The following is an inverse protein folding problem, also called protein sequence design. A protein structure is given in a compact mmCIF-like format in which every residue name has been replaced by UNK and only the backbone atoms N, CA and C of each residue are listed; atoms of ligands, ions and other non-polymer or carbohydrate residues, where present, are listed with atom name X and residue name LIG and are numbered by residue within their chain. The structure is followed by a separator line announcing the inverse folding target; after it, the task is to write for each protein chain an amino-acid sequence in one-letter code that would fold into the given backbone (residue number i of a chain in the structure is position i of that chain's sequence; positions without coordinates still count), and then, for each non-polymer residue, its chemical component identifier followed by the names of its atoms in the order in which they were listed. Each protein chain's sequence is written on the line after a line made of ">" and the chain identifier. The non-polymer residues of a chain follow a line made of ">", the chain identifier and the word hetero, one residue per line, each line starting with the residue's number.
data_IF_511854635864
#
_entry.id   IF_511854635864
#
_cell.length_a   1.000
_cell.length_b   1.000
_cell.length_c   1.000
_cell.angle_alpha   90.00
_cell.angle_beta   90.00
_cell.angle_gamma   90.00
#
_symmetry.space_group_name_H-M   'P 1'
#
loop_
_entity.id
_entity.type
_entity.pdbx_description
1 polymer ?
#
# COMPACT_ATOMS: atom_id res chain seq x y z
N UNK A 1 0.89 -1.28 -2.17
CA UNK A 1 1.72 0.20 -2.35
C UNK A 1 2.94 0.28 -2.00
N UNK A 2 2.83 -0.45 -0.18
CA UNK A 2 4.39 -0.35 0.45
C UNK A 2 5.30 -0.62 -0.45
N UNK A 3 5.68 -1.68 -1.12
CA UNK A 3 6.80 -2.01 -2.67
C UNK A 3 6.66 -1.03 -3.40
N UNK A 4 5.82 -0.39 -3.73
CA UNK A 4 5.83 0.80 -4.69
C UNK A 4 6.53 2.12 -3.90
N UNK A 5 5.84 2.42 -2.92
CA UNK A 5 6.90 3.25 -2.32
C UNK A 5 8.01 2.86 -1.67
N UNK A 6 8.72 1.73 -1.27
CA UNK A 6 10.11 1.83 -1.20
C UNK A 6 10.59 1.28 -2.87
N UNK A 7 10.25 1.13 -3.60
CA UNK A 7 11.02 0.83 -5.06
C UNK A 7 11.10 2.40 -5.46
N UNK A 8 9.96 3.22 -5.35
CA UNK A 8 10.66 4.68 -5.88
C UNK A 8 11.67 5.43 -4.98
N UNK A 9 11.75 5.07 -3.72
CA UNK A 9 12.34 5.58 -2.64
C UNK A 9 14.17 4.96 -3.10
N UNK A 10 14.15 3.75 -3.13
CA UNK A 10 15.38 3.18 -3.18
C UNK A 10 16.09 3.08 -5.06
N UNK A 11 15.36 3.75 -5.74
CA UNK A 11 15.38 4.14 -7.33
C UNK A 11 16.25 5.69 -7.55
N UNK A 12 15.86 6.29 -6.30
CA UNK A 12 16.19 7.92 -6.28
C UNK A 12 17.62 7.48 -5.00
N UNK A 13 17.77 6.78 -4.29
CA UNK A 13 18.98 6.33 -3.62
C UNK A 13 20.08 5.66 -3.91
N UNK A 14 20.03 5.48 -5.24
CA UNK A 14 20.62 4.41 -6.16
C UNK A 14 22.16 5.34 -6.32
N UNK A 15 22.94 4.80 -6.11
CA UNK A 15 24.62 5.78 -5.95
C UNK A 15 24.48 6.64 -5.34
N UNK A 16 23.90 6.70 -4.56
CA UNK A 16 23.96 7.50 -3.17
C UNK A 16 24.72 7.01 -2.29
N UNK A 17 26.06 7.65 -1.55
CA UNK A 17 26.93 7.39 -0.70
C UNK A 17 26.43 8.11 0.64
N UNK A 18 25.87 9.16 0.70
CA UNK A 18 25.70 9.89 2.01
C UNK A 18 24.28 10.51 1.60
N UNK A 19 23.08 10.03 2.83
CA UNK A 19 21.62 10.40 2.80
C UNK A 19 22.16 12.17 3.50
N UNK A 20 21.48 13.05 3.22
CA UNK A 20 21.09 13.93 3.18
C UNK A 20 19.62 14.54 4.23
N UNK A 21 19.41 15.80 3.96
CA UNK A 21 17.72 16.12 4.29
C UNK A 21 17.43 16.46 2.84
N UNK A 22 18.13 16.96 1.50
CA UNK A 22 17.75 16.86 -0.06
C UNK A 22 17.50 16.04 -0.30
N UNK A 23 18.41 14.83 -0.42
CA UNK A 23 18.12 13.49 -0.58
C UNK A 23 16.78 12.51 -0.19
N UNK A 24 16.74 12.96 1.08
CA UNK A 24 15.80 11.94 1.70
C UNK A 24 14.14 12.65 1.68
N UNK A 25 14.44 13.97 1.17
CA UNK A 25 13.36 14.49 0.57
C UNK A 25 12.83 14.45 -0.95
N UNK A 26 14.16 14.22 -2.44
CA UNK A 26 13.82 13.87 -3.32
C UNK A 26 13.50 12.32 -3.34
N UNK A 27 13.93 11.79 -2.36
CA UNK A 27 13.41 9.84 -2.33
C UNK A 27 11.91 9.79 -1.77
N UNK A 28 11.44 10.62 -1.07
CA UNK A 28 10.10 10.48 -0.53
C UNK A 28 9.21 11.23 -1.37
N UNK A 29 9.63 11.67 -1.87
CA UNK A 29 8.66 12.69 -3.38
C UNK A 29 8.62 11.44 -4.64
N UNK A 30 9.79 11.01 -4.74
CA UNK A 30 9.49 9.83 -5.72
C UNK A 30 9.14 8.58 -5.17
N UNK A 31 9.19 8.36 -4.36
CA UNK A 31 8.24 6.88 -3.24
C UNK A 31 6.86 7.03 -3.71
N UNK A 32 6.22 8.40 -3.64
CA UNK A 32 5.36 8.91 -3.45
C UNK A 32 4.59 8.97 -5.01
N UNK A 33 5.26 9.61 -5.62
CA UNK A 33 5.17 9.25 -7.13
C UNK A 33 4.58 7.94 -7.44
N UNK A 34 5.69 7.27 -7.35
CA UNK A 34 5.54 5.66 -7.76
C UNK A 34 4.60 5.02 -6.86
N UNK A 35 4.21 5.10 -6.22
CA UNK A 35 3.17 4.59 -5.52
C UNK A 35 1.81 5.03 -6.21
N UNK A 36 1.44 6.28 -6.26
CA UNK A 36 0.53 6.92 -6.77
C UNK A 36 0.05 6.74 -8.24
N UNK A 37 1.18 6.70 -9.06
CA UNK A 37 1.07 6.02 -10.23
C UNK A 37 0.56 4.32 -10.39
N UNK A 38 0.72 3.85 -9.67
CA UNK A 38 0.76 2.52 -9.47
C UNK A 38 -0.89 2.03 -8.74
N UNK A 39 -1.79 3.11 -8.79
CA UNK A 39 -3.08 2.90 -7.99
C UNK A 39 -4.03 3.65 -9.55
N UNK A 40 -4.62 3.16 -10.08
CA UNK A 40 -5.67 3.72 -10.82
C UNK A 40 -6.76 4.80 -10.13
N UNK A 41 -6.99 4.38 -8.80
CA UNK A 41 -8.01 5.40 -8.38
C UNK A 41 -7.64 5.99 -6.85
N UNK A 42 -6.73 6.65 -6.79
CA UNK A 42 -6.00 6.54 -5.67
C UNK A 42 -7.09 7.24 -4.31
N UNK A 43 -7.31 6.77 -3.25
CA UNK A 43 -8.59 7.17 -1.87
C UNK A 43 -7.81 7.78 -1.41
N UNK A 44 -7.92 9.19 -0.62
CA UNK A 44 -7.60 9.91 0.31
C UNK A 44 -7.73 9.24 1.92
N UNK A 45 -7.42 9.30 2.83
CA UNK A 45 -6.98 8.92 3.80
C UNK A 45 -6.65 7.26 4.01
N UNK A 46 -5.36 7.25 2.90
CA UNK A 46 -5.26 5.62 3.17
C UNK A 46 -3.75 5.73 3.39
N UNK A 47 -2.68 4.88 3.07
CA UNK A 47 -1.33 5.10 3.28
C UNK A 47 -0.68 6.25 2.35
N UNK A 48 -1.45 6.29 1.22
CA UNK A 48 -0.75 7.23 0.22
C UNK A 48 -0.81 8.46 0.55
N UNK A 49 -2.00 9.15 1.84
CA UNK A 49 -2.20 10.17 2.26
C UNK A 49 -0.83 10.33 2.86
N UNK A 50 -0.72 9.47 3.66
CA UNK A 50 0.21 9.47 4.57
C UNK A 50 1.85 9.28 4.30
N UNK A 51 1.86 8.77 3.10
CA UNK A 51 3.25 8.91 1.97
C UNK A 51 3.22 10.33 1.60
N UNK A 52 2.07 11.43 1.17
CA UNK A 52 2.49 12.29 0.70
C UNK A 52 2.73 13.48 1.69
N UNK A 53 1.92 13.27 3.13
CA UNK A 53 2.46 14.16 4.04
C UNK A 53 3.57 14.20 4.37
N UNK A 54 4.60 12.55 4.06
CA UNK A 54 5.79 12.71 4.42
C UNK A 54 6.31 13.01 3.35
N UNK A 55 6.05 13.13 2.14
CA UNK A 55 6.60 14.12 1.20
C UNK A 55 7.12 15.35 1.31
N UNK A 56 5.70 15.89 1.29
CA UNK A 56 5.61 17.32 1.89
C UNK A 56 6.44 17.99 2.47
N UNK A 57 6.39 17.17 3.67
CA UNK A 57 7.19 17.60 5.00
C UNK A 57 8.54 17.65 4.53
N UNK A 58 8.90 16.39 4.36
CA UNK A 58 10.47 16.40 3.73
C UNK A 58 11.14 17.49 3.02
N UNK A 59 10.28 17.65 2.07
CA UNK A 59 10.66 18.79 0.93
C UNK A 59 10.53 20.35 1.40
N UNK A 60 9.36 20.58 2.73
CA UNK A 60 9.78 21.67 3.32
C UNK A 60 11.10 21.99 4.41
N UNK A 61 11.31 20.80 4.73
CA UNK A 61 12.08 21.03 5.91
C UNK A 61 13.54 20.72 5.46
N UNK A 62 13.84 20.60 4.02
CA UNK A 62 14.89 20.56 2.82
C UNK A 62 15.72 22.05 3.24
N UNK A 63 14.69 23.18 3.13
CA UNK A 63 15.19 24.44 3.04
C UNK A 63 15.64 25.01 5.03
N UNK A 64 15.26 24.35 5.52
CA UNK A 64 15.07 24.57 7.08
C UNK A 64 16.46 24.02 7.82
N UNK A 65 16.85 22.80 7.71
CA UNK A 65 17.62 21.82 8.61
C UNK A 65 18.63 21.27 7.36
N UNK A 66 19.74 20.94 7.52
CA UNK A 66 20.67 19.96 7.48
C UNK A 66 20.92 18.61 8.63
N UNK A 67 20.54 18.49 9.75
CA UNK A 67 20.37 17.86 10.71
C UNK A 67 19.35 16.74 10.16
N UNK A 68 19.93 15.58 9.78
CA UNK A 68 18.86 14.64 9.62
C UNK A 68 18.28 13.49 10.51
N UNK A 69 18.58 13.51 11.70
CA UNK A 69 17.72 13.54 12.95
C UNK A 69 16.78 14.69 13.06
N UNK A 70 17.19 15.93 13.13
CA UNK A 70 16.14 16.34 13.70
C UNK A 70 15.14 16.85 12.10
N UNK A 71 15.39 16.18 11.07
CA UNK A 71 14.51 16.13 10.06
C UNK A 71 13.73 15.24 10.19
N UNK A 72 14.43 13.81 10.61
CA UNK A 72 13.58 12.62 10.05
C UNK A 72 12.64 12.83 11.57
N UNK A 73 12.58 13.20 12.73
CA UNK A 73 12.00 13.82 13.84
C UNK A 73 10.78 14.41 13.55
N UNK A 74 10.47 15.30 12.56
CA UNK A 74 9.67 16.59 12.04
C UNK A 74 8.92 15.58 11.37
N UNK A 75 9.62 15.11 10.67
CA UNK A 75 9.07 14.20 9.58
C UNK A 75 7.80 13.32 9.99
N UNK A 76 8.08 12.54 10.99
CA UNK A 76 7.84 11.32 11.83
C UNK A 76 6.34 11.90 12.50
N UNK A 77 6.53 13.05 13.17
CA UNK A 77 5.53 13.93 13.64
C UNK A 77 4.51 14.51 13.31
N UNK A 78 4.86 14.92 11.85
CA UNK A 78 3.94 15.28 10.75
C UNK A 78 3.36 13.86 10.20
N UNK A 79 3.89 13.21 10.03
CA UNK A 79 3.38 11.49 9.36
C UNK A 79 2.13 11.07 10.58
N UNK A 80 2.81 11.10 11.56
CA UNK A 80 1.38 10.77 12.58
C UNK A 80 0.36 12.02 12.87
N UNK A 81 0.40 12.83 12.70
CA UNK A 81 -0.68 13.95 12.32
C UNK A 81 -1.21 13.40 11.24
N UNK A 82 -1.22 13.08 10.16
CA UNK A 82 -1.57 12.57 8.96
C UNK A 82 -2.21 11.72 9.14
N UNK A 83 -1.85 10.63 9.89
CA UNK A 83 -2.11 9.45 10.01
C UNK A 83 -3.69 9.16 11.13
N UNK A 84 -3.70 10.44 12.09
CA UNK A 84 -4.70 10.69 12.88
C UNK A 84 -5.94 11.40 12.17
N UNK A 85 -5.95 12.19 10.62
CA UNK A 85 -6.52 12.62 10.22
C UNK A 85 -7.45 11.39 9.03
N UNK A 86 -6.99 10.59 9.33
CA UNK A 86 -7.11 9.83 8.25
C UNK A 86 -8.73 9.30 8.39
N UNK A 87 -9.25 8.88 9.20
CA UNK A 87 -10.44 8.40 9.66
C UNK A 87 -12.06 10.07 9.35
N UNK A 88 -10.99 11.37 9.11
CA UNK A 88 -11.97 12.55 8.53
C UNK A 88 -12.08 12.52 6.98
N UNK A 89 -11.05 11.44 6.26
CA UNK A 89 -10.76 11.53 4.94
C UNK A 89 -11.75 10.15 4.35
N UNK A 90 -11.72 8.71 5.35
CA UNK A 90 -12.21 7.97 4.47
C UNK A 90 -13.39 7.53 5.57
N UNK A 91 -14.61 7.73 5.18
CA UNK A 91 -15.82 7.30 6.05
C UNK A 91 -15.84 5.94 6.81
N UNK A 92 -15.57 4.88 6.05
CA UNK A 92 -15.57 3.28 6.95
C UNK A 92 -14.48 3.34 7.95
N UNK A 93 -13.49 4.68 8.05
CA UNK A 93 -12.25 3.95 8.89
C UNK A 93 -13.03 4.90 10.22
N UNK A 94 -13.77 6.07 9.57
CA UNK A 94 -14.64 7.25 11.55
C UNK A 94 -15.83 5.96 11.49
N UNK A 95 -16.15 5.67 11.08
CA UNK A 95 -17.40 4.60 11.36
C UNK A 95 -16.40 3.27 12.24
N UNK A 96 -15.53 2.85 12.35
CA UNK A 96 -14.47 1.74 12.62
C UNK A 96 -13.63 2.29 13.66
N UNK A 97 -13.56 3.81 13.96
CA UNK A 97 -13.10 4.25 15.39
C UNK A 97 -11.34 4.37 14.92
N UNK A 98 -10.97 3.82 13.80
CA UNK A 98 -9.27 3.58 13.85
C UNK A 98 -8.88 4.65 12.41
N UNK A 99 -7.41 4.27 12.49
CA UNK A 99 -7.03 4.91 11.42
C UNK A 99 -6.67 4.17 10.59
N UNK A 100 -6.48 4.81 9.65
CA UNK A 100 -5.71 3.65 7.90
C UNK A 100 -4.36 2.62 8.79
N UNK A 101 -4.65 1.15 8.82
CA UNK A 101 -4.02 0.19 8.90
C UNK A 101 -2.25 0.19 8.21
N UNK A 102 -2.72 0.63 7.02
CA UNK A 102 -1.51 0.72 6.32
C UNK A 102 -0.61 2.22 6.37
N UNK A 103 -0.98 3.41 6.15
CA UNK A 103 -0.43 4.20 7.56
C UNK A 103 0.09 4.19 8.39
N UNK A 104 -0.37 3.52 9.26
CA UNK A 104 0.06 3.21 11.05
C UNK A 104 1.32 2.31 10.54
N UNK A 105 1.25 1.41 9.63
CA UNK A 105 2.37 0.83 9.13
C UNK A 105 3.41 1.24 8.62
N UNK A 106 3.44 2.55 7.64
CA UNK A 106 4.72 3.32 7.19
C UNK A 106 5.17 3.73 8.17
N UNK A 107 4.36 4.36 9.43
CA UNK A 107 4.70 5.39 10.39
C UNK A 107 5.94 4.58 11.23
N UNK A 108 5.22 3.17 11.68
CA UNK A 108 5.99 2.19 12.49
C UNK A 108 7.47 1.87 11.42
N UNK A 109 7.47 2.10 10.21
CA UNK A 109 8.94 1.62 9.48
C UNK A 109 9.52 2.52 9.48
N UNK A 110 9.12 4.01 9.16
CA UNK A 110 9.85 5.14 9.58
C UNK A 110 10.11 5.07 10.85
N UNK A 111 9.42 5.54 12.33
CA UNK A 111 9.93 5.10 13.55
C UNK A 111 11.38 4.10 13.78
N UNK A 112 11.22 3.21 12.94
CA UNK A 112 12.21 1.94 13.29
C UNK A 112 13.64 2.63 12.59
N UNK A 113 13.38 3.37 11.27
CA UNK A 113 14.56 3.54 10.82
C UNK A 113 15.32 4.78 11.23
N UNK A 114 14.04 5.61 12.10
CA UNK A 114 14.73 6.79 13.04
C UNK A 114 15.43 6.08 14.35
N UNK A 115 15.10 4.94 15.11
CA UNK A 115 15.74 4.41 16.10
C UNK A 115 16.79 3.68 15.54
N UNK A 116 17.14 3.42 14.04
CA UNK A 116 18.44 2.75 14.18
C UNK A 116 19.60 4.21 13.76
N UNK A 117 18.90 5.09 12.92
CA UNK A 117 19.46 6.12 12.91
C UNK A 117 20.46 7.15 14.02
N UNK A 118 19.36 6.79 15.60
CA UNK A 118 19.76 7.37 16.54
C UNK A 118 20.76 5.90 17.48
N UNK A 119 21.17 5.31 17.24
CA UNK A 119 21.84 4.14 17.93
C UNK A 119 20.72 3.51 18.87
N UNK A 120 19.44 3.84 18.98
CA UNK A 120 18.26 2.89 19.52
C UNK A 120 18.80 1.85 19.35
N UNK A 121 18.52 1.19 18.39
CA UNK A 121 18.43 -0.04 17.74
C UNK A 121 19.75 -0.55 17.11
N UNK A 122 20.87 -1.52 18.24
CA UNK A 122 22.00 -1.91 17.87
C UNK A 122 21.81 -3.34 17.47
N UNK A 123 20.75 -4.72 17.36
CA UNK A 123 20.88 -5.41 16.97
C UNK A 123 19.78 -5.15 16.11
N UNK A 124 20.70 -5.92 14.94
CA UNK A 124 19.78 -6.36 13.48
C UNK A 124 19.24 -7.59 13.24
N UNK A 125 19.67 -8.35 14.54
CA UNK A 125 19.27 -9.96 14.07
C UNK A 125 17.91 -10.07 14.28
N UNK A 126 17.30 -10.60 12.81
CA UNK A 126 15.94 -11.10 12.80
C UNK A 126 15.35 -12.12 13.42
N UNK A 127 14.92 -12.14 14.80
CA UNK A 127 14.22 -13.42 15.76
C UNK A 127 13.37 -13.37 14.39
N UNK A 128 13.28 -14.68 13.58
CA UNK A 128 11.73 -15.32 13.21
C UNK A 128 10.89 -15.16 14.58
N UNK A 129 9.80 -14.24 14.51
CA UNK A 129 9.44 -14.75 15.77
C UNK A 129 8.18 -15.47 14.83
N UNK A 130 8.22 -16.86 15.78
CA UNK A 130 7.16 -17.67 15.06
C UNK A 130 6.15 -17.34 15.08
N UNK A 131 5.17 -17.44 14.44
CA UNK A 131 3.99 -17.64 14.21
C UNK A 131 2.85 -17.69 16.15
N UNK A 132 2.85 -16.43 16.73
CA UNK A 132 2.29 -16.23 17.80
C UNK A 132 0.70 -16.79 17.55
N UNK A 133 0.58 -17.83 17.92
CA UNK A 133 -1.03 -18.51 17.86
C UNK A 133 -1.52 -17.31 19.15
N UNK A 134 -2.65 -16.40 18.93
CA UNK A 134 -3.60 -15.98 19.73
C UNK A 134 -3.04 -14.95 20.63
N UNK A 135 -2.58 -13.79 20.19
CA UNK A 135 -2.75 -12.53 21.27
C UNK A 135 -4.22 -12.08 20.42
N UNK A 136 -5.45 -12.25 21.43
CA UNK A 136 -6.44 -11.65 21.28
C UNK A 136 -6.24 -10.15 21.94
N UNK A 137 -5.94 -9.09 21.12
CA UNK A 137 -6.09 -7.93 21.45
C UNK A 137 -6.89 -7.62 21.78
N UNK A 138 -6.94 -6.84 23.32
CA UNK A 138 -8.28 -6.23 24.39
C UNK A 138 -8.81 -4.87 23.65
N UNK A 139 -9.59 -5.38 22.76
CA UNK A 139 -10.26 -4.09 22.01
C UNK A 139 -10.84 -4.17 20.49
N UNK A 140 -11.08 -5.49 20.19
CA UNK A 140 -11.59 -5.60 19.10
C UNK A 140 -13.78 -5.51 19.87
N UNK A 141 -13.66 -4.49 19.15
CA UNK A 141 -15.23 -3.85 20.19
C UNK A 141 -15.92 -4.82 18.99
N UNK A 142 -17.00 -5.51 19.48
CA UNK A 142 -18.25 -6.43 18.83
C UNK A 142 -18.16 -5.43 17.72
N UNK A 143 -18.33 -6.71 16.50
CA UNK A 143 -18.00 -6.21 15.19
C UNK A 143 -19.91 -5.17 15.22
N UNK A 144 -19.75 -3.79 14.47
CA UNK A 144 -20.24 -3.63 14.52
C UNK A 144 -21.20 -4.56 12.59
N UNK A 145 -22.53 -4.29 12.69
CA UNK A 145 -23.07 -5.31 11.85
C UNK A 145 -22.28 -4.26 10.56
N UNK A 146 -22.02 -5.22 9.22
CA UNK A 146 -21.39 -4.24 8.46
C UNK A 146 -22.75 -4.34 7.30
N UNK A 147 -23.52 -2.83 7.82
CA UNK A 147 -24.55 -2.99 6.80
C UNK A 147 -24.36 -3.00 5.52
N UNK A 148 -25.24 -3.55 4.67
CA UNK A 148 -25.02 -4.64 3.33
C UNK A 148 -24.16 -2.81 2.40
N UNK A 149 -22.55 -2.68 2.57
CA UNK A 149 -22.08 -1.99 1.38
C UNK A 149 -22.48 -3.07 0.16
N UNK A 150 -23.38 -2.21 -0.72
CA UNK A 150 -23.76 -2.55 -1.78
C UNK A 150 -22.22 -2.64 -3.19
N UNK A 151 -22.18 -4.28 -2.67
CA UNK A 151 -20.62 -4.27 -3.29
C UNK A 151 -20.88 -5.06 -4.82
N UNK A 152 -20.86 -3.63 -5.58
CA UNK A 152 -20.73 -3.80 -6.90
C UNK A 152 -20.02 -5.08 -7.76
N UNK A 153 -18.93 -5.33 -7.47
CA UNK A 153 -18.15 -6.19 -7.98
C UNK A 153 -17.49 -7.34 -6.87
N UNK A 154 -18.11 -8.17 -6.94
CA UNK A 154 -17.82 -9.35 -5.86
C UNK A 154 -17.04 -9.88 -5.98
N UNK A 155 -16.22 -10.18 -6.33
CA UNK A 155 -14.76 -10.96 -6.28
C UNK A 155 -13.23 -10.02 -6.42
N UNK A 156 -12.78 -10.06 -5.20
CA UNK A 156 -11.38 -9.89 -5.08
C UNK A 156 -10.75 -10.60 -5.93
N UNK A 157 -9.98 -10.40 -7.16
CA UNK A 157 -8.97 -10.91 -7.75
C UNK A 157 -7.44 -10.63 -8.10
N UNK A 158 -6.45 -11.47 -7.68
CA UNK A 158 -5.12 -11.58 -8.17
C UNK A 158 -4.40 -12.48 -8.18
N UNK A 159 -2.98 -11.87 -9.21
CA UNK A 159 -2.64 -12.74 -9.74
C UNK A 159 -1.18 -12.00 -10.51
N UNK A 160 -0.42 -12.94 -10.71
CA UNK A 160 0.76 -12.71 -11.57
C UNK A 160 0.85 -13.20 -13.25
N UNK A 161 1.62 -12.31 -14.25
CA UNK A 161 1.71 -12.49 -15.08
C UNK A 161 3.15 -12.75 -15.31
N UNK A 162 3.56 -13.80 -15.68
CA UNK A 162 5.20 -14.00 -15.89
C UNK A 162 5.10 -13.52 -17.21
N UNK A 163 6.24 -12.68 -17.51
CA UNK A 163 5.73 -11.87 -19.34
C UNK A 163 6.21 -12.56 -20.19
N UNK A 164 6.05 -12.79 -21.37
CA UNK A 164 6.51 -13.86 -22.14
C UNK A 164 6.92 -13.52 -23.56
N UNK A 165 6.51 -11.73 -23.34
CA UNK A 165 6.31 -10.67 -24.86
C UNK A 165 6.80 -9.33 -23.61
N UNK A 166 6.85 -8.53 -24.47
CA UNK A 166 7.21 -6.77 -24.64
C UNK A 166 5.89 -6.49 -24.01
N UNK A 167 5.96 -6.08 -22.67
CA UNK A 167 5.11 -5.07 -22.49
C UNK A 167 5.19 -3.84 -22.01
N UNK A 168 5.04 -2.84 -23.31
CA UNK A 168 5.37 -1.64 -22.87
C UNK A 168 4.25 -0.67 -22.31
N UNK A 169 4.25 0.66 -22.34
CA UNK A 169 3.73 1.38 -21.60
C UNK A 169 2.15 1.78 -21.96
N UNK A 170 2.31 1.44 -23.42
CA UNK A 170 0.63 1.21 -24.62
C UNK A 170 -0.08 0.03 -24.12
N UNK A 171 0.71 -1.20 -24.10
CA UNK A 171 0.17 -2.41 -23.24
C UNK A 171 -0.32 -1.65 -21.96
N UNK A 172 0.45 -1.65 -21.51
CA UNK A 172 -0.75 -1.42 -19.72
C UNK A 172 -1.56 -0.46 -19.98
N UNK A 173 -1.22 0.34 -20.43
CA UNK A 173 -2.76 1.31 -20.79
C UNK A 173 -3.73 0.71 -21.33
N UNK A 174 -3.77 -0.08 -22.50
CA UNK A 174 -4.85 -0.87 -23.09
C UNK A 174 -5.03 -1.63 -21.88
N UNK A 175 -4.54 -2.75 -21.38
CA UNK A 175 -4.63 -3.70 -20.62
C UNK A 175 -5.48 -3.37 -18.97
N UNK A 176 -4.83 -1.81 -18.61
CA UNK A 176 -5.59 -0.99 -17.75
C UNK A 176 -6.90 -1.08 -18.38
N UNK A 177 -6.70 -0.36 -18.86
CA UNK A 177 -8.45 -0.18 -19.85
C UNK A 177 -9.42 -0.96 -19.70
N UNK A 178 -9.10 -2.19 -19.99
CA UNK A 178 -9.50 -3.62 -20.42
C UNK A 178 -9.97 -4.02 -18.40
N UNK A 179 -9.08 -3.99 -17.71
CA UNK A 179 -9.54 -4.05 -16.55
C UNK A 179 -10.48 -3.24 -15.88
N UNK A 180 -10.48 -2.29 -16.26
CA UNK A 180 -11.40 -0.78 -15.87
C UNK A 180 -13.09 -1.28 -16.41
N UNK A 181 -12.89 -1.70 -17.53
CA UNK A 181 -14.48 -2.14 -18.20
C UNK A 181 -14.93 -3.05 -17.27
N UNK A 182 -14.18 -3.87 -17.15
CA UNK A 182 -15.35 -5.07 -16.25
C UNK A 182 -14.93 -5.23 -14.68
N UNK A 183 -14.12 -4.03 -13.73
CA UNK A 183 -14.18 -3.78 -12.71
C UNK A 183 -13.36 -2.91 -12.43
N UNK A 184 -13.33 -2.64 -10.91
CA UNK A 184 -13.10 -1.45 -10.12
C UNK A 184 -11.78 -1.85 -9.22
N UNK A 185 -11.45 -1.02 -8.57
CA UNK A 185 -10.05 -1.50 -7.27
C UNK A 185 -9.06 -2.08 -7.91
N UNK A 186 -8.60 -1.13 -9.03
CA UNK A 186 -7.34 -1.95 -10.06
C UNK A 186 -6.21 -1.54 -9.43
N UNK A 187 -5.30 -2.57 -9.37
CA UNK A 187 -3.67 -2.29 -9.21
C UNK A 187 -3.32 -3.41 -10.30
N UNK A 188 -2.54 -2.53 -11.05
CA UNK A 188 -1.64 -3.26 -12.39
C UNK A 188 -0.04 -2.72 -12.62
N UNK A 189 0.74 -3.42 -11.72
CA UNK A 189 2.18 -2.62 -11.78
C UNK A 189 3.05 -3.64 -12.64
N UNK A 190 3.95 -3.17 -13.55
CA UNK A 190 4.87 -3.89 -14.50
C UNK A 190 6.25 -3.70 -13.88
N UNK A 191 6.62 -5.16 -13.60
CA UNK A 191 8.32 -4.80 -12.97
C UNK A 191 8.74 -6.30 -13.69
N UNK A 192 10.08 -5.34 -14.54
CA UNK A 192 10.85 -6.33 -15.41
C UNK A 192 10.13 -7.18 -16.21
N UNK A 193 10.08 -8.72 -15.79
CA UNK A 193 9.23 -9.59 -16.44
C UNK A 193 8.05 -10.52 -15.91
N UNK A 194 7.67 -9.20 -15.30
CA UNK A 194 6.36 -10.22 -14.22
C UNK A 194 5.35 -8.54 -14.50
N UNK A 195 3.90 -8.85 -14.52
CA UNK A 195 3.13 -7.98 -13.97
C UNK A 195 2.42 -8.42 -13.18
N UNK A 196 1.90 -7.56 -11.73
CA UNK A 196 1.07 -7.98 -10.57
C UNK A 196 0.22 -6.96 -11.10
N UNK A 197 -1.38 -8.07 -10.29
CA UNK A 197 -2.42 -7.78 -11.47
C UNK A 197 -3.44 -8.24 -10.01
N UNK A 198 -4.51 -6.65 -9.26
CA UNK A 198 -5.36 -7.05 -8.39
C UNK A 198 -6.28 -6.45 -9.24
N UNK A 199 -7.77 -6.70 -9.30
CA UNK A 199 -9.10 -5.96 -9.82
C UNK A 199 -10.29 -6.85 -8.61
N UNK A 200 -10.87 -5.92 -8.35
CA UNK A 200 -12.28 -6.21 -8.12
C UNK A 200 -13.62 -6.39 -9.29
N UNK A 201 -13.97 -7.70 -9.51
CA UNK A 201 -14.65 -7.76 -10.54
C UNK A 201 -15.95 -8.84 -10.46
N UNK A 202 -17.03 -9.07 -11.39
CA UNK A 202 -17.71 -10.01 -11.39
C UNK A 202 -17.53 -11.01 -12.72
N UNK A 203 -16.65 -11.00 -13.29
CA UNK A 203 -15.71 -11.57 -13.98
C UNK A 203 -14.45 -12.01 -14.22
N UNK A 204 -13.85 -12.56 -12.92
CA UNK A 204 -12.69 -13.14 -12.86
C UNK A 204 -12.06 -14.12 -14.00
N UNK A 205 -12.68 -14.54 -15.03
CA UNK A 205 -12.43 -15.52 -16.25
C UNK A 205 -11.70 -14.69 -16.77
N UNK A 206 -12.54 -13.30 -17.37
CA UNK A 206 -12.39 -12.29 -18.46
C UNK A 206 -10.81 -12.05 -18.25
N UNK A 207 -10.59 -11.92 -16.70
CA UNK A 207 -9.62 -10.94 -16.00
C UNK A 207 -8.24 -11.93 -16.54
N UNK A 208 -8.15 -13.32 -16.07
CA UNK A 208 -7.25 -14.23 -16.70
C UNK A 208 -7.21 -14.93 -17.79
N UNK A 209 -8.02 -14.60 -18.64
CA UNK A 209 -8.26 -15.12 -20.05
C UNK A 209 -7.64 -13.64 -20.77
N UNK A 210 -7.25 -12.49 -20.35
CA UNK A 210 -7.30 -11.41 -20.93
C UNK A 210 -5.29 -11.51 -20.49
N UNK A 211 -5.12 -11.53 -19.61
CA UNK A 211 -3.66 -11.63 -18.76
C UNK A 211 -2.77 -12.86 -19.52
N UNK A 212 -3.45 -14.24 -19.84
CA UNK A 212 -2.75 -14.76 -20.83
C UNK A 212 -2.77 -14.43 -21.80
N UNK A 213 -2.80 -13.36 -22.73
CA UNK A 213 -2.39 -12.75 -23.74
C UNK A 213 -0.94 -12.31 -23.73
N UNK A 214 -0.88 -12.26 -22.44
CA UNK A 214 1.06 -11.85 -22.19
C UNK A 214 1.30 -12.70 -21.34
N UNK A 215 1.43 -13.40 -21.39
CA UNK A 215 2.36 -14.29 -20.78
C UNK A 215 1.40 -15.45 -19.69
N UNK A 216 2.35 -16.00 -19.06
CA UNK A 216 2.05 -17.10 -18.08
C UNK A 216 1.18 -16.70 -16.94
N UNK A 217 0.34 -17.55 -16.10
CA UNK A 217 -0.10 -17.03 -14.79
C UNK A 217 0.36 -17.81 -13.95
N UNK A 218 0.30 -16.87 -12.77
CA UNK A 218 1.08 -17.73 -11.51
C UNK A 218 0.62 -16.87 -10.02
N UNK A 219 0.46 -17.03 -8.89
CA UNK A 219 -0.44 -16.98 -7.82
C UNK A 219 -1.33 -16.04 -7.72
N UNK A 220 -2.60 -17.01 -8.42
CA UNK A 220 -3.60 -16.91 -9.17
C UNK A 220 -5.00 -17.05 -7.82
N UNK A 221 -5.42 -15.87 -6.73
CA UNK A 221 -6.59 -16.14 -6.17
C UNK A 221 -7.94 -15.21 -6.15
N UNK A 222 -8.72 -16.16 -5.95
CA UNK A 222 -10.10 -14.99 -6.16
C UNK A 222 -10.90 -15.48 -4.87
N UNK A 223 -11.14 -14.61 -4.00
CA UNK A 223 -12.02 -14.27 -2.99
C UNK A 223 -13.41 -13.82 -3.44
N UNK A 224 -14.70 -14.24 -3.08
CA UNK A 224 -15.44 -14.00 -3.15
C UNK A 224 -16.06 -12.95 -1.53
N UNK A 225 -16.10 -11.59 -1.89
CA UNK A 225 -16.19 -10.97 -1.07
C UNK A 225 -17.77 -11.01 -0.08
N UNK A 226 -18.57 -11.24 -1.11
CA UNK A 226 -19.98 -11.45 -0.82
C UNK A 226 -20.15 -12.29 -0.04
N UNK A 227 -19.34 -13.86 0.30
CA UNK A 227 -19.50 -14.94 0.78
C UNK A 227 -18.57 -14.55 2.02
N UNK A 228 -17.76 -13.87 2.43
CA UNK A 228 -16.99 -13.08 3.64
C UNK A 228 -17.80 -12.86 4.01
N UNK A 229 -18.53 -12.05 4.02
CA UNK A 229 -20.07 -11.19 4.96
C UNK A 229 -20.65 -12.37 5.47
N UNK A 230 -20.70 -13.57 4.87
CA UNK A 230 -22.04 -15.04 5.77
C UNK A 230 -21.11 -15.84 6.47
N UNK A 231 -19.85 -16.07 6.52
CA UNK A 231 -19.08 -16.54 7.39
C UNK A 231 -19.32 -16.49 8.56
N UNK A 232 -19.16 -14.70 9.10
CA UNK A 232 -19.21 -14.72 10.19
C UNK A 232 -20.90 -14.83 10.87
N UNK A 233 -21.72 -15.00 9.95
CA UNK A 233 -23.01 -15.09 10.77
C UNK A 233 -23.61 -16.65 10.57
N UNK A 234 -22.30 -17.61 10.71
CA UNK A 234 -23.04 -18.95 10.65
C UNK A 234 -22.39 -19.52 11.85
N UNK A 235 -20.91 -18.96 12.41
CA UNK A 235 -20.28 -19.47 13.79
C UNK A 235 -21.41 -18.96 14.80
N UNK A 236 -22.46 -18.71 14.88
CA UNK A 236 -23.15 -18.79 16.44
C UNK A 236 -24.29 -19.00 16.03
N UNK A 237 -24.41 -20.22 15.45
CA UNK A 237 -25.41 -21.41 15.46
C UNK A 237 -24.56 -22.48 15.88
#
# INVERSE_FOLDING_TARGET
>A
ILSQLLRGFTKEMKGVTEITVETLALATSRATETAYKAVMKPKEGTILTVAKGISDKAAEIASQTDDIEEAMRIIIEHAEYVLSKTPDMLPVLKEAGVVDSGGQGLVVVLKGMYDALTGKVTDFSITESKPSNEQTVPGAGKGAAVENVDIKFGYCTEFIIMLDKEFDEKTEADFKAFLTSIGDSIVCVALDDIVKVHVHTNHPGQAFEKALEYGQLTKMKVDNMRAVSYTHLRAHE
#
